data_IF_708241402733
#
_entry.id   IF_708241402733
#
_cell.length_a   1.000
_cell.length_b   1.000
_cell.length_c   1.000
_cell.angle_alpha   90.00
_cell.angle_beta   90.00
_cell.angle_gamma   90.00
#
_symmetry.space_group_name_H-M   'P 1'
#
loop_
_entity.id
_entity.type
_entity.pdbx_description
1 polymer ?
#
# COMPACT_ATOMS: atom_id res chain seq x y z
N UNK A 1 3.83 -2.56 -9.04
CA UNK A 1 3.90 -1.18 -8.93
C UNK A 1 2.79 -0.52 -9.27
N UNK A 2 1.70 0.17 -8.23
CA UNK A 2 0.44 0.40 -8.74
C UNK A 2 0.33 2.07 -8.52
N UNK A 3 1.66 2.83 -7.59
CA UNK A 3 1.59 4.12 -7.51
C UNK A 3 2.96 4.48 -7.59
N UNK A 4 3.25 6.08 -7.37
CA UNK A 4 4.24 6.34 -7.41
C UNK A 4 4.18 7.62 -6.13
N UNK A 5 4.86 7.75 -5.42
CA UNK A 5 5.20 8.71 -4.06
C UNK A 5 6.32 9.59 -4.52
N UNK A 6 5.76 10.72 -3.93
CA UNK A 6 7.09 11.90 -4.10
C UNK A 6 7.09 12.20 -2.47
N UNK A 7 8.30 12.79 -2.41
CA UNK A 7 8.61 13.60 -0.96
C UNK A 7 7.97 15.21 -0.87
N UNK A 8 7.40 14.88 0.65
CA UNK A 8 6.54 15.56 0.94
C UNK A 8 7.52 17.27 1.01
N UNK A 9 6.99 18.48 0.67
CA UNK A 9 7.60 20.01 -0.40
C UNK A 9 8.20 19.50 -1.08
N UNK A 10 8.80 18.44 -1.74
CA UNK A 10 9.19 18.44 -2.69
C UNK A 10 8.75 18.65 -4.35
N UNK A 11 8.34 19.59 -4.65
CA UNK A 11 7.30 20.48 -5.88
C UNK A 11 8.02 19.79 -6.95
N UNK A 12 9.57 19.80 -7.07
CA UNK A 12 10.07 19.56 -8.32
C UNK A 12 10.10 17.82 -8.81
N UNK A 13 10.07 16.90 -7.29
CA UNK A 13 10.08 15.33 -7.75
C UNK A 13 8.09 15.48 -7.95
N UNK A 14 7.22 16.13 -7.11
CA UNK A 14 5.91 15.94 -7.85
C UNK A 14 5.49 16.10 -9.10
N UNK A 15 6.09 16.94 -9.77
CA UNK A 15 6.07 17.60 -11.03
C UNK A 15 6.36 17.01 -12.30
N UNK A 16 7.72 16.24 -11.62
CA UNK A 16 8.40 15.52 -12.86
C UNK A 16 6.94 13.99 -12.97
N UNK A 17 6.68 13.51 -11.81
CA UNK A 17 6.24 12.61 -11.62
C UNK A 17 4.43 12.48 -12.14
N UNK A 18 4.04 13.86 -12.21
CA UNK A 18 2.56 14.51 -12.78
C UNK A 18 3.16 14.43 -14.33
N UNK A 19 4.71 15.04 -14.61
CA UNK A 19 4.74 15.02 -16.03
C UNK A 19 4.89 13.69 -16.98
N UNK A 20 5.47 12.89 -16.25
CA UNK A 20 5.57 11.14 -16.77
C UNK A 20 4.11 10.86 -16.87
N UNK A 21 3.27 10.84 -15.79
CA UNK A 21 1.96 10.38 -16.39
C UNK A 21 1.18 11.00 -17.26
N UNK A 22 1.26 12.40 -17.46
CA UNK A 22 0.45 13.15 -18.37
C UNK A 22 0.86 12.80 -19.82
N UNK A 23 2.21 12.32 -20.39
CA UNK A 23 2.75 11.61 -21.58
C UNK A 23 2.84 10.44 -21.48
N UNK A 24 2.73 9.46 -20.76
CA UNK A 24 2.58 8.20 -20.58
C UNK A 24 1.06 7.31 -20.21
N UNK A 25 0.64 7.13 -21.32
CA UNK A 25 -0.83 6.64 -21.03
C UNK A 25 -0.32 5.20 -20.52
N UNK A 26 0.14 4.64 -21.15
CA UNK A 26 0.43 2.93 -20.60
C UNK A 26 0.45 2.38 -19.75
N UNK A 27 1.44 3.56 -19.04
CA UNK A 27 2.39 3.84 -17.49
C UNK A 27 0.91 3.72 -16.84
N UNK A 28 0.01 5.31 -17.26
CA UNK A 28 -1.27 5.54 -16.41
C UNK A 28 -2.10 3.75 -16.51
N UNK A 29 -2.15 3.63 -17.27
CA UNK A 29 -3.23 1.83 -17.48
C UNK A 29 -2.69 1.27 -16.58
N UNK A 30 -1.70 1.11 -16.33
CA UNK A 30 -0.91 -0.04 -15.92
C UNK A 30 -0.67 0.00 -14.16
N UNK A 31 -0.54 1.38 -13.83
CA UNK A 31 -0.24 1.92 -12.56
C UNK A 31 -2.06 1.74 -12.26
N UNK A 32 -3.30 2.08 -12.72
CA UNK A 32 -4.28 2.01 -12.45
C UNK A 32 -4.80 0.65 -12.28
N UNK A 33 -4.67 -0.46 -12.93
CA UNK A 33 -4.72 -1.61 -13.15
C UNK A 33 -4.55 -2.46 -11.77
N UNK A 34 -3.16 -2.30 -11.62
CA UNK A 34 -2.41 -2.72 -10.68
C UNK A 34 -3.07 -1.85 -8.84
N UNK A 35 -3.47 -1.37 -9.01
CA UNK A 35 -3.84 -0.36 -7.64
C UNK A 35 -4.94 -0.73 -7.33
N UNK A 36 -6.10 -0.85 -8.45
CA UNK A 36 -7.14 -1.24 -8.74
C UNK A 36 -7.31 -2.77 -8.37
N UNK A 37 -6.55 -3.88 -8.67
CA UNK A 37 -6.71 -5.34 -8.46
C UNK A 37 -5.70 -5.36 -6.49
N UNK A 38 -5.08 -4.38 -6.09
CA UNK A 38 -4.49 -4.21 -4.89
C UNK A 38 -5.95 -3.93 -3.79
N UNK A 39 -6.79 -3.03 -4.46
CA UNK A 39 -7.63 -2.73 -3.80
C UNK A 39 -8.63 -3.71 -2.96
N UNK A 40 -9.34 -4.15 -5.00
CA UNK A 40 -10.14 -5.51 -4.44
C UNK A 40 -9.97 -6.86 -4.41
N UNK A 41 -8.42 -7.56 -4.88
CA UNK A 41 -8.48 -8.47 -4.02
C UNK A 41 -7.51 -9.14 -2.54
N UNK A 42 -7.23 -7.92 -2.01
CA UNK A 42 -6.49 -7.65 -0.41
C UNK A 42 -7.21 -6.77 0.62
N UNK A 43 -7.36 -5.65 -0.14
CA UNK A 43 -7.89 -4.17 0.83
C UNK A 43 -9.35 -3.97 1.02
N UNK A 44 -10.20 -5.45 0.24
CA UNK A 44 -11.63 -4.79 0.05
C UNK A 44 -12.11 -5.33 1.79
N UNK A 45 -13.55 -4.87 1.86
CA UNK A 45 -14.04 -4.73 3.04
C UNK A 45 -14.44 -6.32 3.41
N UNK A 46 -14.70 -7.08 2.77
CA UNK A 46 -14.75 -8.47 2.90
C UNK A 46 -13.53 -9.39 3.37
N UNK A 47 -12.34 -9.29 3.16
CA UNK A 47 -10.99 -9.25 3.64
C UNK A 47 -11.03 -8.44 4.89
N UNK A 48 -11.32 -7.40 4.94
CA UNK A 48 -11.18 -6.63 6.12
C UNK A 48 -11.92 -7.29 7.82
N UNK A 49 -12.99 -7.46 7.17
CA UNK A 49 -14.06 -7.82 8.12
C UNK A 49 -13.62 -9.24 8.57
N UNK A 50 -13.44 -10.36 7.94
CA UNK A 50 -13.08 -11.35 7.72
C UNK A 50 -11.25 -11.95 8.84
N UNK A 51 -10.97 -11.30 8.35
CA UNK A 51 -9.24 -10.77 9.21
C UNK A 51 -9.38 -10.33 10.99
N UNK A 52 -10.21 -9.22 10.55
CA UNK A 52 -11.32 -8.87 12.05
C UNK A 52 -11.78 -9.68 13.13
N UNK A 53 -12.34 -10.43 12.13
CA UNK A 53 -12.90 -11.43 13.15
C UNK A 53 -12.11 -12.54 13.88
N UNK A 54 -11.57 -12.99 12.96
CA UNK A 54 -10.49 -14.22 13.30
C UNK A 54 -9.50 -13.58 13.80
N UNK A 55 -9.26 -12.29 13.59
CA UNK A 55 -8.35 -12.02 14.79
C UNK A 55 -8.43 -11.59 16.58
N UNK A 56 -9.92 -10.95 16.09
CA UNK A 56 -10.84 -11.01 17.88
C UNK A 56 -10.64 -12.49 18.45
N UNK A 57 -11.40 -13.35 17.82
CA UNK A 57 -11.21 -14.39 18.42
C UNK A 57 -9.55 -15.32 18.67
N UNK A 58 -8.61 -15.10 17.85
CA UNK A 58 -7.32 -15.47 18.41
C UNK A 58 -7.04 -14.85 20.01
N UNK A 59 -7.34 -13.19 19.66
CA UNK A 59 -7.28 -12.36 20.55
C UNK A 59 -7.47 -12.88 22.01
N UNK A 60 -8.68 -13.41 21.91
CA UNK A 60 -9.41 -13.71 23.32
C UNK A 60 -9.16 -14.84 23.72
N UNK A 61 -7.70 -15.78 22.43
CA UNK A 61 -7.10 -16.92 23.37
C UNK A 61 -5.64 -16.39 23.59
N UNK A 62 -5.71 -15.17 23.55
CA UNK A 62 -3.94 -14.58 23.54
C UNK A 62 -2.79 -14.75 22.99
N UNK A 63 -3.42 -15.59 21.43
CA UNK A 63 -2.60 -15.20 19.79
C UNK A 63 -2.66 -14.31 19.43
N UNK A 64 -1.88 -14.22 18.08
CA UNK A 64 -2.08 -13.05 17.07
C UNK A 64 -1.89 -13.50 16.05
N UNK A 65 -2.55 -14.22 15.22
CA UNK A 65 -2.57 -14.21 13.93
C UNK A 65 -2.18 -13.39 12.56
N UNK A 66 -1.15 -13.73 12.50
CA UNK A 66 0.10 -12.28 11.44
C UNK A 66 -0.32 -12.85 10.01
N UNK A 67 -0.86 -11.91 9.05
CA UNK A 67 -1.02 -11.69 7.61
C UNK A 67 0.68 -11.54 7.22
N UNK A 68 0.68 -11.90 6.01
CA UNK A 68 1.71 -11.20 5.18
C UNK A 68 1.46 -9.56 4.40
N UNK A 69 0.33 -9.22 4.06
CA UNK A 69 0.04 -8.27 3.45
C UNK A 69 -1.54 -8.09 3.96
N UNK A 70 -1.79 -6.77 3.55
CA UNK A 70 -3.48 -6.24 3.71
C UNK A 70 -3.68 -5.53 4.79
N UNK A 71 -4.95 -5.87 5.59
CA UNK A 71 -5.69 -5.32 6.68
C UNK A 71 -5.22 -6.63 7.67
N UNK A 72 -4.98 -5.69 8.67
CA UNK A 72 -4.18 -6.56 10.04
C UNK A 72 -2.57 -7.24 9.71
N UNK A 73 -2.20 -6.86 8.45
CA UNK A 73 -0.91 -7.34 8.22
C UNK A 73 -0.18 -6.58 8.89
N UNK A 74 1.18 -7.13 9.33
CA UNK A 74 2.17 -6.31 10.87
C UNK A 74 2.92 -5.12 9.62
N UNK A 75 3.06 -3.89 10.54
CA UNK A 75 3.15 -2.65 10.13
C UNK A 75 4.57 -2.61 10.55
N UNK A 76 5.85 -3.03 9.55
CA UNK A 76 7.17 -2.18 9.82
C UNK A 76 7.11 -1.32 10.77
N UNK A 77 8.04 -1.00 11.57
CA UNK A 77 8.53 0.25 12.23
C UNK A 77 9.30 1.12 11.64
N UNK A 78 8.64 2.38 11.29
CA UNK A 78 9.16 3.24 10.04
C UNK A 78 10.25 4.35 11.15
N UNK A 79 11.25 4.65 11.03
CA UNK A 79 11.78 5.83 11.40
C UNK A 79 11.56 6.95 10.80
N UNK A 80 10.94 8.29 10.96
CA UNK A 80 10.56 9.16 10.46
C UNK A 80 11.60 10.10 9.44
N UNK A 81 12.57 9.56 9.80
CA UNK A 81 13.62 10.43 8.19
C UNK A 81 13.72 9.17 7.42
N UNK A 82 13.01 7.84 7.46
CA UNK A 82 13.06 6.59 6.74
C UNK A 82 12.08 6.76 6.16
N UNK A 83 10.81 7.41 6.23
CA UNK A 83 9.69 7.12 5.71
C UNK A 83 9.26 6.62 4.18
N UNK A 84 9.75 7.78 3.28
CA UNK A 84 10.14 7.90 1.57
C UNK A 84 10.69 6.64 1.08
N UNK A 85 11.86 6.24 1.85
CA UNK A 85 12.75 4.39 1.39
C UNK A 85 11.51 3.72 1.62
N UNK A 86 10.94 3.73 3.08
CA UNK A 86 10.22 2.69 2.88
C UNK A 86 8.85 2.88 2.01
N UNK A 87 8.18 3.57 1.22
CA UNK A 87 7.27 4.01 0.49
C UNK A 87 7.61 3.87 -0.29
N UNK A 88 9.11 4.13 -1.29
CA UNK A 88 9.33 3.56 -2.44
C UNK A 88 9.64 1.96 -2.54
N UNK A 89 10.73 1.63 -1.34
CA UNK A 89 10.47 0.12 -1.73
C UNK A 89 9.49 -0.74 -1.72
N UNK A 90 8.27 -0.12 -1.45
CA UNK A 90 7.00 -1.01 -1.77
C UNK A 90 6.58 -1.23 -3.35
N UNK A 91 7.53 -1.72 -3.96
CA UNK A 91 6.80 -1.99 -5.38
C UNK A 91 5.65 -2.96 -6.17
N UNK A 92 5.49 -3.77 -4.68
CA UNK A 92 4.38 -4.87 -5.38
C UNK A 92 2.95 -4.64 -3.91
N UNK A 93 2.75 -3.56 -3.83
CA UNK A 93 1.05 -3.11 -3.81
C UNK A 93 0.35 -3.09 -5.05
#
# INVERSE_FOLDING_TARGET
KNAMVYRDRDIGEFLKYIGELAEDKEKRAKLGKEAYKTVKEVWNPEVAAERFRDFANELLLGRIKEYEKGPLSRAEIISPIRGYRYTRRWKNL
#
